data_IF_035845776203
#
_entry.id   IF_035845776203
#
_cell.length_a   1.000
_cell.length_b   1.000
_cell.length_c   1.000
_cell.angle_alpha   90.00
_cell.angle_beta   90.00
_cell.angle_gamma   90.00
#
_symmetry.space_group_name_H-M   'P 1'
#
loop_
_entity.id
_entity.type
_entity.pdbx_description
1 polymer ?
#
# COMPACT_ATOMS: atom_id res chain seq x y z
N UNK A 1 -36.99 5.18 14.88
CA UNK A 1 -35.90 3.87 14.74
C UNK A 1 -36.66 3.85 13.20
N UNK A 2 -35.62 4.37 12.25
CA UNK A 2 -36.02 3.49 10.76
C UNK A 2 -35.38 2.30 10.32
N UNK A 3 -35.74 1.60 9.68
CA UNK A 3 -35.38 0.46 9.90
C UNK A 3 -33.46 0.77 8.49
N UNK A 4 -32.57 -0.06 9.18
CA UNK A 4 -30.97 0.19 9.08
C UNK A 4 -31.29 -0.15 7.31
N UNK A 5 -31.95 -1.33 6.56
CA UNK A 5 -31.99 -1.37 5.13
C UNK A 5 -32.34 0.00 4.95
N UNK A 6 -32.62 1.62 5.20
CA UNK A 6 -32.66 2.90 4.44
C UNK A 6 -31.28 3.46 4.48
N UNK A 7 -30.31 2.88 5.09
CA UNK A 7 -28.85 3.26 5.10
C UNK A 7 -28.34 3.18 4.14
N UNK A 8 -27.37 3.91 3.64
CA UNK A 8 -26.82 4.22 2.15
C UNK A 8 -25.15 4.01 2.33
N UNK A 9 -24.24 3.65 1.72
CA UNK A 9 -23.00 3.57 2.74
C UNK A 9 -22.27 4.71 2.92
N UNK A 10 -22.77 6.10 1.96
CA UNK A 10 -22.43 7.29 2.28
C UNK A 10 -22.52 7.52 3.73
N UNK A 11 -23.74 7.50 4.18
CA UNK A 11 -24.35 7.95 5.45
C UNK A 11 -23.27 7.65 6.49
N UNK A 12 -22.18 6.29 6.36
CA UNK A 12 -21.42 6.09 7.56
C UNK A 12 -20.15 6.69 7.31
N UNK A 13 -20.12 7.59 5.99
CA UNK A 13 -18.59 8.26 6.08
C UNK A 13 -19.01 9.55 6.83
N UNK A 14 -18.49 9.51 8.17
CA UNK A 14 -18.26 10.64 8.67
C UNK A 14 -17.59 12.01 8.46
N UNK A 15 -17.02 11.90 7.44
CA UNK A 15 -16.03 13.30 6.79
C UNK A 15 -16.08 13.15 5.09
N UNK A 16 -15.94 14.22 4.86
CA UNK A 16 -16.41 14.95 3.38
C UNK A 16 -14.68 14.67 2.95
N UNK A 17 -15.11 14.52 1.25
CA UNK A 17 -13.60 14.09 0.44
C UNK A 17 -12.72 15.44 0.84
N UNK A 18 -12.77 16.66 0.96
CA UNK A 18 -11.75 17.59 0.94
C UNK A 18 -11.31 17.28 2.28
N UNK A 19 -11.98 16.77 3.31
CA UNK A 19 -11.21 16.89 4.66
C UNK A 19 -10.48 15.71 4.62
N UNK A 20 -10.85 14.29 3.28
CA UNK A 20 -10.20 13.06 3.39
C UNK A 20 -8.58 13.65 2.62
N UNK A 21 -8.86 14.36 1.32
CA UNK A 21 -7.28 14.85 1.15
C UNK A 21 -6.55 15.62 1.81
N UNK A 22 -7.12 16.74 2.67
CA UNK A 22 -6.21 17.25 3.05
C UNK A 22 -5.46 16.78 4.50
N UNK A 23 -5.81 15.22 4.47
CA UNK A 23 -5.09 14.70 5.62
C UNK A 23 -3.59 14.35 5.06
N UNK A 24 -3.50 14.04 4.00
CA UNK A 24 -2.15 13.77 3.12
C UNK A 24 -1.37 15.51 2.75
N UNK A 25 -2.45 16.14 2.34
CA UNK A 25 -1.50 18.07 2.57
C UNK A 25 -0.61 17.81 4.33
N UNK A 26 -1.17 17.71 5.58
CA UNK A 26 -1.09 17.86 6.77
C UNK A 26 -0.14 16.53 7.02
N UNK A 27 0.44 15.76 6.25
CA UNK A 27 1.25 14.39 6.78
C UNK A 27 2.47 14.85 6.13
N UNK A 28 2.52 15.10 5.01
CA UNK A 28 3.72 15.69 3.98
C UNK A 28 4.34 16.55 4.47
N UNK A 29 3.52 18.21 4.96
CA UNK A 29 3.88 19.39 5.28
C UNK A 29 4.55 18.97 7.13
N UNK A 30 3.99 18.05 7.70
CA UNK A 30 5.01 17.44 9.20
C UNK A 30 6.02 16.77 8.90
N UNK A 31 6.11 16.15 8.02
CA UNK A 31 7.06 15.14 7.57
C UNK A 31 8.18 15.91 6.88
N UNK A 32 7.85 16.41 6.28
CA UNK A 32 8.85 17.15 5.25
C UNK A 32 10.29 16.98 5.84
N UNK A 33 11.18 16.90 5.22
CA UNK A 33 11.62 16.34 3.54
C UNK A 33 11.29 14.80 3.59
N UNK A 34 10.74 14.05 4.18
CA UNK A 34 10.65 12.84 4.31
C UNK A 34 10.04 12.01 3.00
N UNK A 35 8.80 12.79 2.19
CA UNK A 35 8.20 11.94 1.36
C UNK A 35 9.55 12.52 0.13
N UNK A 36 10.13 13.27 -0.15
CA UNK A 36 11.36 13.24 -1.06
C UNK A 36 12.00 11.79 -1.08
N UNK A 37 12.21 11.52 0.52
CA UNK A 37 13.45 10.43 1.01
C UNK A 37 12.72 9.20 0.76
N UNK A 38 11.68 9.13 0.59
CA UNK A 38 10.57 7.76 0.47
C UNK A 38 10.35 7.56 -0.86
N UNK A 39 10.32 8.40 -1.98
CA UNK A 39 10.34 8.27 -3.35
C UNK A 39 11.98 7.29 -3.71
N UNK A 40 13.05 8.29 -2.99
CA UNK A 40 14.31 7.96 -3.92
C UNK A 40 14.32 6.27 -2.85
N UNK A 41 13.91 6.08 -1.79
CA UNK A 41 14.24 4.56 -0.89
C UNK A 41 13.22 3.75 -1.88
N UNK A 42 12.09 3.77 -2.16
CA UNK A 42 11.09 3.08 -3.35
C UNK A 42 11.66 3.11 -4.42
N UNK A 43 12.38 4.11 -5.39
CA UNK A 43 12.85 3.59 -5.98
C UNK A 43 14.18 2.66 -5.97
N UNK A 44 15.38 2.52 -5.19
CA UNK A 44 16.08 1.50 -4.10
C UNK A 44 15.18 0.45 -4.57
N UNK A 45 14.16 0.23 -3.88
CA UNK A 45 13.21 -0.87 -3.65
C UNK A 45 13.59 -1.62 -4.87
N UNK A 46 12.56 -0.91 -5.82
CA UNK A 46 12.18 -1.46 -6.91
C UNK A 46 13.61 -2.08 -8.05
N UNK A 47 14.34 -1.35 -7.94
CA UNK A 47 15.74 -1.36 -8.22
C UNK A 47 16.52 -2.88 -7.82
N UNK A 48 16.39 -2.83 -6.35
CA UNK A 48 16.87 -4.01 -6.31
C UNK A 48 15.67 -5.45 -6.40
N UNK A 49 14.44 -5.07 -6.39
CA UNK A 49 13.31 -6.48 -6.73
C UNK A 49 13.75 -6.97 -8.13
N UNK A 50 14.06 -5.82 -8.92
CA UNK A 50 14.06 -5.95 -10.22
C UNK A 50 15.46 -7.44 -10.68
N UNK A 51 16.24 -6.81 -9.46
CA UNK A 51 17.71 -7.86 -9.56
C UNK A 51 18.13 -8.99 -8.96
N UNK A 52 16.51 -9.38 -7.98
CA UNK A 52 16.63 -10.74 -7.45
C UNK A 52 18.15 -10.79 -6.93
N UNK A 53 18.61 -10.06 -6.22
CA UNK A 53 20.11 -10.71 -5.27
C UNK A 53 19.38 -11.10 -3.71
N UNK A 54 20.17 -12.11 -3.19
CA UNK A 54 19.43 -12.40 -1.63
C UNK A 54 19.63 -11.44 -0.88
N UNK A 55 20.65 -10.72 -0.38
CA UNK A 55 20.74 -9.91 0.35
C UNK A 55 20.26 -8.94 0.27
N UNK A 56 19.80 -8.35 -0.93
CA UNK A 56 18.46 -7.51 -0.75
C UNK A 56 17.22 -7.47 -0.73
N UNK A 57 16.42 -8.93 0.15
CA UNK A 57 15.30 -8.80 0.47
C UNK A 57 15.61 -8.40 2.32
N UNK A 58 16.49 -8.30 2.97
CA UNK A 58 16.45 -7.94 4.19
C UNK A 58 16.44 -6.50 4.54
N UNK A 59 17.31 -6.11 3.51
CA UNK A 59 17.01 -4.27 3.08
C UNK A 59 15.79 -3.60 2.99
N UNK A 60 15.20 -4.36 1.74
CA UNK A 60 13.76 -4.32 1.55
C UNK A 60 12.72 -4.63 2.19
N UNK A 61 12.76 -5.47 2.95
CA UNK A 61 11.94 -5.84 4.13
C UNK A 61 11.80 -4.89 5.29
N UNK A 62 13.03 -4.69 5.49
CA UNK A 62 13.26 -3.62 6.80
C UNK A 62 13.05 -2.14 6.27
N UNK A 63 13.19 -1.78 5.15
CA UNK A 63 12.25 -0.86 4.37
C UNK A 63 10.76 -0.48 4.04
N UNK A 64 10.55 -1.75 3.58
CA UNK A 64 9.15 -2.01 3.79
C UNK A 64 8.43 -1.53 5.12
N UNK A 65 9.18 -2.12 6.57
CA UNK A 65 8.60 -2.49 7.56
C UNK A 65 8.21 -0.93 8.26
N UNK A 66 9.49 0.29 8.22
CA UNK A 66 9.57 1.16 8.20
C UNK A 66 8.28 1.64 7.46
N UNK A 67 8.09 1.85 6.27
CA UNK A 67 7.12 2.52 5.76
C UNK A 67 5.64 1.77 5.98
N UNK A 68 5.17 0.91 6.30
CA UNK A 68 4.00 0.68 7.03
C UNK A 68 4.02 0.89 8.39
N UNK A 69 4.49 0.86 9.13
CA UNK A 69 4.70 1.54 10.53
C UNK A 69 4.78 2.89 10.83
N UNK A 70 4.99 3.85 9.81
CA UNK A 70 5.04 5.45 9.86
C UNK A 70 3.65 5.59 9.16
N UNK A 71 3.23 4.95 8.21
CA UNK A 71 1.68 4.57 7.38
C UNK A 71 0.83 4.53 8.97
N UNK A 72 1.03 3.76 9.70
CA UNK A 72 0.46 3.10 10.97
C UNK A 72 0.12 4.36 11.98
N UNK A 73 1.51 4.82 12.17
CA UNK A 73 1.34 6.07 12.77
C UNK A 73 1.00 7.25 12.56
N UNK A 74 1.69 7.97 11.48
CA UNK A 74 1.14 9.87 11.37
C UNK A 74 -0.03 9.43 10.20
N UNK A 75 -0.22 8.47 9.59
CA UNK A 75 -1.57 8.84 9.06
C UNK A 75 -2.38 7.89 9.67
N UNK A 76 -2.50 6.75 10.23
CA UNK A 76 -3.73 6.34 10.59
C UNK A 76 -4.26 6.79 12.05
N UNK A 77 -2.81 6.97 12.75
CA UNK A 77 -3.60 6.88 14.14
C UNK A 77 -3.51 8.01 14.12
N UNK A 78 -2.44 9.21 13.78
CA UNK A 78 -2.40 10.68 14.24
C UNK A 78 -3.41 11.37 13.57
N UNK A 79 -3.78 11.16 12.25
CA UNK A 79 -4.81 11.54 11.61
C UNK A 79 -5.86 11.46 10.97
N UNK A 80 -6.13 9.56 10.55
CA UNK A 80 -7.16 9.07 10.35
C UNK A 80 -8.02 8.52 11.24
N UNK A 81 -7.59 8.63 12.51
CA UNK A 81 -8.61 7.74 13.46
C UNK A 81 -9.46 8.87 14.22
N UNK A 82 -8.89 10.26 14.41
CA UNK A 82 -9.83 11.17 14.53
C UNK A 82 -10.88 11.77 13.75
N UNK A 83 -11.11 11.43 12.61
CA UNK A 83 -11.69 11.16 11.72
C UNK A 83 -13.05 10.46 10.99
N UNK A 84 -12.23 9.36 11.09
CA UNK A 84 -12.48 7.66 11.25
C UNK A 84 -12.39 6.68 12.09
N UNK A 85 -13.32 6.45 12.87
CA UNK A 85 -12.79 5.55 13.93
C UNK A 85 -12.72 4.15 13.98
N UNK A 86 -13.04 3.91 12.46
CA UNK A 86 -13.06 2.38 12.28
C UNK A 86 -11.41 2.15 11.36
N UNK A 87 -10.34 3.28 11.13
CA UNK A 87 -9.21 3.25 10.91
C UNK A 87 -8.92 2.70 12.63
N UNK A 88 -8.91 2.85 13.43
CA UNK A 88 -8.64 2.10 14.44
C UNK A 88 -7.99 0.49 14.56
N UNK A 89 -8.76 -0.47 13.79
CA UNK A 89 -8.85 -1.55 13.66
C UNK A 89 -7.65 -1.24 12.79
N UNK A 90 -7.56 -0.85 11.46
CA UNK A 90 -6.34 -1.11 10.70
C UNK A 90 -4.87 -1.02 11.30
N UNK A 91 -4.68 0.62 12.41
CA UNK A 91 -3.60 0.00 12.84
C UNK A 91 -2.88 -0.77 13.58
N UNK A 92 -3.34 -1.70 14.12
CA UNK A 92 -2.76 -3.13 14.53
C UNK A 92 -2.15 -4.10 13.40
N UNK A 93 -3.36 -3.89 12.47
CA UNK A 93 -2.85 -5.13 11.40
C UNK A 93 -1.93 -4.32 10.38
N UNK A 94 -1.70 -3.08 10.34
CA UNK A 94 -0.39 -1.98 9.43
C UNK A 94 0.63 -2.91 10.22
N UNK A 95 0.74 -2.69 11.51
CA UNK A 95 1.95 -2.83 12.59
C UNK A 95 2.24 -4.30 12.61
N UNK A 96 0.95 -5.30 12.30
CA UNK A 96 1.36 -6.69 11.94
C UNK A 96 2.05 -6.52 10.62
N UNK A 97 1.67 -6.26 9.74
CA UNK A 97 2.28 -6.22 8.69
C UNK A 97 3.70 -5.73 8.77
N UNK A 98 4.15 -4.55 9.03
CA UNK A 98 5.61 -4.30 9.13
C UNK A 98 6.43 -5.53 9.79
N UNK A 99 6.04 -5.75 10.49
CA UNK A 99 6.53 -6.86 11.51
C UNK A 99 6.91 -8.51 10.43
N UNK A 100 5.72 -8.81 9.66
CA UNK A 100 5.75 -9.33 9.03
C UNK A 100 6.91 -9.62 7.56
N UNK A 101 6.55 -8.04 7.34
CA UNK A 101 7.66 -7.93 6.11
C UNK A 101 9.09 -8.09 6.65
N UNK A 102 9.59 -7.13 7.76
CA UNK A 102 10.57 -8.09 8.37
C UNK A 102 11.23 -9.05 8.57
N UNK A 103 10.38 -9.88 8.94
CA UNK A 103 10.57 -11.16 9.50
C UNK A 103 10.92 -11.77 7.33
N UNK A 104 10.03 -11.82 6.94
CA UNK A 104 10.14 -12.15 5.31
C UNK A 104 11.33 -11.66 4.58
N UNK A 105 11.97 -10.79 5.09
CA UNK A 105 13.15 -9.90 4.45
C UNK A 105 14.34 -10.67 4.73
N UNK A 106 14.38 -11.08 6.01
CA UNK A 106 15.49 -11.51 7.28
C UNK A 106 15.24 -13.44 6.40
N UNK A 107 13.98 -13.67 6.42
CA UNK A 107 13.85 -15.12 6.03
C UNK A 107 14.47 -15.68 4.37
N UNK A 108 13.57 -14.17 3.74
CA UNK A 108 14.26 -14.60 2.11
C UNK A 108 15.60 -14.36 1.65
N UNK A 109 16.56 -14.60 2.88
CA UNK A 109 17.97 -14.21 2.38
C UNK A 109 18.52 -15.27 2.67
N UNK A 110 17.52 -16.64 2.99
CA UNK A 110 18.42 -18.66 3.31
C UNK A 110 17.55 -19.25 2.54
N UNK A 111 16.13 -18.55 1.67
CA UNK A 111 15.51 -19.50 1.15
C UNK A 111 15.74 -19.78 -0.46
N UNK A 112 16.30 -21.16 -1.22
CA UNK A 112 16.55 -21.25 -2.57
C UNK A 112 14.91 -21.44 -3.28
N UNK A 113 14.02 -20.41 -3.04
CA UNK A 113 12.46 -20.24 -3.64
C UNK A 113 13.05 -20.53 -5.15
N UNK A 114 11.60 -21.04 -5.42
CA UNK A 114 11.64 -20.81 -7.50
C UNK A 114 11.12 -19.66 -7.63
N UNK A 115 11.98 -19.00 -8.40
CA UNK A 115 11.48 -17.25 -9.18
C UNK A 115 10.31 -17.71 -8.99
N UNK A 116 10.21 -16.00 -9.21
CA UNK A 116 8.87 -15.33 -9.63
C UNK A 116 8.49 -15.61 -10.79
N UNK A 117 7.35 -16.13 -11.48
CA UNK A 117 7.08 -16.49 -12.68
C UNK A 117 6.93 -14.84 -13.66
N UNK A 118 6.90 -15.52 -14.55
CA UNK A 118 7.28 -13.86 -15.83
C UNK A 118 5.54 -12.89 -15.39
N UNK A 119 4.78 -13.38 -15.53
CA UNK A 119 3.43 -13.11 -15.38
C UNK A 119 3.67 -12.02 -13.96
N UNK A 120 3.57 -12.29 -12.76
CA UNK A 120 4.23 -12.22 -11.64
C UNK A 120 4.89 -10.89 -11.21
N UNK A 121 5.79 -11.36 -12.44
CA UNK A 121 7.52 -10.36 -11.80
C UNK A 121 6.66 -9.47 -12.77
N UNK A 122 6.57 -9.61 -14.16
CA UNK A 122 6.30 -7.97 -14.51
C UNK A 122 4.39 -7.80 -14.05
N UNK A 123 3.73 -7.69 -13.23
CA UNK A 123 2.68 -7.51 -12.74
C UNK A 123 3.27 -6.75 -11.30
N UNK A 124 4.43 -7.47 -10.78
CA UNK A 124 5.28 -6.92 -9.56
C UNK A 124 5.49 -5.72 -9.92
N UNK A 125 6.11 -5.39 -10.57
CA UNK A 125 7.30 -4.08 -11.24
C UNK A 125 6.09 -3.58 -12.04
N UNK A 126 5.31 -3.44 -12.31
CA UNK A 126 4.02 -2.59 -12.84
C UNK A 126 3.48 -2.16 -11.65
N UNK A 127 3.03 -3.10 -10.64
CA UNK A 127 2.52 -2.37 -9.16
C UNK A 127 3.51 -1.58 -8.60
N UNK A 128 4.56 -2.36 -8.44
CA UNK A 128 5.57 -1.15 -7.35
C UNK A 128 5.89 0.19 -7.95
N UNK A 129 6.20 0.13 -9.23
CA UNK A 129 6.04 1.55 -10.34
C UNK A 129 5.10 2.67 -10.07
N UNK A 130 3.87 1.62 -10.52
CA UNK A 130 2.77 2.16 -10.13
C UNK A 130 2.61 3.08 -8.81
N UNK A 131 2.79 2.26 -7.81
CA UNK A 131 2.56 2.73 -6.37
C UNK A 131 3.14 4.07 -6.15
N UNK A 132 4.80 3.44 -6.71
CA UNK A 132 5.82 4.73 -6.39
C UNK A 132 5.57 6.02 -6.88
N UNK A 133 4.84 5.91 -8.14
CA UNK A 133 4.95 6.76 -9.53
C UNK A 133 3.82 7.40 -9.82
N UNK A 134 2.67 6.60 -9.84
CA UNK A 134 1.27 7.21 -10.38
C UNK A 134 0.39 7.77 -8.92
N UNK A 135 0.85 7.27 -7.90
CA UNK A 135 0.18 7.57 -6.48
C UNK A 135 -0.11 9.05 -6.58
N UNK A 136 1.56 9.93 -6.17
CA UNK A 136 1.89 11.14 -6.18
C UNK A 136 1.29 11.76 -7.26
N UNK A 137 1.19 11.34 -8.43
CA UNK A 137 0.16 12.41 -9.85
C UNK A 137 -0.78 12.23 -9.16
N UNK A 138 -1.84 11.39 -8.60
CA UNK A 138 -3.18 11.64 -8.15
C UNK A 138 -3.86 12.91 -7.63
N UNK A 139 -2.63 13.77 -7.18
CA UNK A 139 -2.50 14.86 -6.71
C UNK A 139 -3.08 15.69 -7.40
N UNK A 140 -2.33 16.59 -8.58
CA UNK A 140 -2.25 17.43 -9.48
C UNK A 140 -2.86 16.77 -10.37
N UNK A 141 -3.48 15.72 -11.25
CA UNK A 141 -4.38 14.85 -12.12
C UNK A 141 -5.87 15.28 -11.38
N UNK A 142 -6.17 15.13 -9.89
CA UNK A 142 -7.70 15.50 -9.31
C UNK A 142 -7.69 17.10 -9.67
N UNK A 143 -6.60 18.15 -10.16
CA UNK A 143 -7.24 19.35 -9.01
C UNK A 143 -5.89 19.63 -7.78
N UNK A 144 -5.95 18.60 -7.24
CA UNK A 144 -5.59 19.15 -5.73
C UNK A 144 -3.91 19.45 -5.19
N UNK A 145 -3.15 20.27 -4.47
CA UNK A 145 -1.92 20.59 -4.97
C UNK A 145 -1.08 19.67 -4.49
N UNK A 146 -0.21 19.21 -4.83
CA UNK A 146 1.38 18.47 -4.73
C UNK A 146 1.72 18.46 -3.61
N UNK A 147 1.43 18.96 -3.01
CA UNK A 147 1.80 18.92 -1.28
C UNK A 147 0.63 17.84 -0.71
N UNK A 148 -0.65 17.25 -1.34
CA UNK A 148 -1.56 16.67 -0.99
C UNK A 148 -0.90 14.99 -1.71
N UNK A 149 0.45 15.10 -2.19
CA UNK A 149 0.94 13.76 -2.96
C UNK A 149 0.44 12.64 -2.36
N UNK A 150 -0.01 11.10 -2.86
CA UNK A 150 0.18 10.02 -1.69
C UNK A 150 1.60 9.67 -2.07
N UNK A 151 2.32 9.35 -1.20
CA UNK A 151 3.79 8.77 -1.18
C UNK A 151 3.82 7.61 -0.67
N UNK A 152 4.41 6.50 -1.25
CA UNK A 152 4.69 5.24 -0.35
C UNK A 152 5.17 5.34 0.70
N UNK A 153 4.99 4.94 1.66
CA UNK A 153 5.68 4.85 3.22
C UNK A 153 4.73 6.01 4.52
N UNK A 154 4.25 6.99 3.46
CA UNK A 154 3.61 7.69 4.29
C UNK A 154 2.26 8.04 4.31
N UNK A 155 1.81 7.20 3.06
CA UNK A 155 0.19 7.12 2.23
C UNK A 155 0.01 5.94 2.61
N UNK A 156 -0.96 5.09 3.18
CA UNK A 156 -1.22 3.89 3.68
C UNK A 156 -1.48 3.16 1.64
N UNK A 157 -2.48 3.50 0.89
CA UNK A 157 -3.08 3.05 -0.41
C UNK A 157 -1.60 2.89 -1.44
N UNK A 158 -0.62 3.82 -1.33
CA UNK A 158 0.46 4.03 -2.20
C UNK A 158 0.99 3.00 -1.37
N UNK A 159 1.53 2.80 -0.11
CA UNK A 159 2.11 1.80 0.28
C UNK A 159 1.50 0.43 0.17
N UNK A 160 0.42 0.15 0.42
CA UNK A 160 0.36 -1.38 0.02
C UNK A 160 -0.14 -1.47 -1.29
N UNK A 161 -0.49 -1.10 -2.16
CA UNK A 161 -0.04 -1.13 -3.97
C UNK A 161 1.64 -1.58 -4.25
N UNK A 162 2.47 -0.59 -3.89
CA UNK A 162 3.72 -0.97 -3.75
C UNK A 162 4.27 -1.64 -2.94
N UNK A 163 3.81 -2.39 -1.93
CA UNK A 163 4.00 -3.63 -1.59
C UNK A 163 3.79 -4.64 -2.02
N UNK A 164 2.44 -4.99 -2.48
CA UNK A 164 1.54 -5.65 -3.43
C UNK A 164 2.55 -6.16 -4.63
N UNK A 165 3.36 -4.90 -5.13
CA UNK A 165 4.39 -5.06 -6.41
C UNK A 165 5.37 -5.74 -5.93
N UNK A 166 5.93 -5.04 -4.93
CA UNK A 166 7.05 -5.77 -4.05
C UNK A 166 7.20 -7.52 -3.97
N UNK A 167 6.35 -7.52 -3.46
CA UNK A 167 5.86 -8.76 -3.01
C UNK A 167 5.95 -9.91 -3.94
N UNK A 168 4.68 -9.08 -5.12
CA UNK A 168 4.91 -10.01 -6.85
C UNK A 168 6.21 -10.60 -7.36
N UNK A 169 7.17 -9.75 -7.27
CA UNK A 169 8.71 -9.77 -7.34
C UNK A 169 9.33 -11.11 -6.87
N UNK A 170 8.92 -11.35 -5.26
CA UNK A 170 9.26 -12.30 -4.36
C UNK A 170 9.36 -13.59 -4.52
N UNK A 171 10.01 -14.65 -4.42
CA UNK A 171 9.75 -17.01 -4.71
C UNK A 171 8.83 -16.56 -4.05
N UNK A 172 8.12 -17.12 -4.53
CA UNK A 172 6.47 -17.96 -4.19
C UNK A 172 7.08 -18.58 -2.46
N UNK A 173 6.34 -18.67 -1.69
CA UNK A 173 6.25 -18.80 -0.31
C UNK A 173 4.62 -18.68 0.32
N UNK A 174 4.84 -19.20 1.46
CA UNK A 174 3.57 -19.53 2.06
C UNK A 174 3.66 -17.85 2.92
N UNK A 175 4.62 -17.47 3.48
CA UNK A 175 4.91 -16.10 4.01
C UNK A 175 4.57 -15.08 3.54
N UNK A 176 4.92 -15.03 1.98
CA UNK A 176 5.02 -14.00 0.90
C UNK A 176 3.45 -13.46 0.79
N UNK A 177 2.52 -15.07 0.95
CA UNK A 177 1.29 -15.08 0.51
C UNK A 177 0.20 -14.94 2.15
N UNK A 178 1.01 -15.20 2.85
CA UNK A 178 0.02 -14.40 4.42
C UNK A 178 0.98 -12.47 4.29
N UNK A 179 1.78 -12.21 3.80
CA UNK A 179 2.26 -10.52 3.92
C UNK A 179 1.43 -10.27 2.46
N UNK A 180 0.70 -10.76 2.13
CA UNK A 180 -0.06 -10.36 0.68
C UNK A 180 -1.86 -10.08 1.48
N UNK A 181 -2.11 -10.23 2.45
CA UNK A 181 -3.24 -10.28 3.14
C UNK A 181 -3.64 -8.96 3.66
N UNK A 182 -2.94 -8.37 4.68
CA UNK A 182 -2.99 -6.82 5.14
C UNK A 182 -3.14 -5.93 3.61
N UNK A 183 -2.13 -5.71 2.91
CA UNK A 183 -2.35 -4.85 1.84
C UNK A 183 -3.44 -5.35 1.03
N UNK A 184 -3.99 -6.20 0.23
CA UNK A 184 -5.01 -6.32 -0.08
C UNK A 184 -6.46 -5.98 0.91
N UNK A 185 -6.34 -6.74 1.90
CA UNK A 185 -7.56 -6.05 2.87
C UNK A 185 -7.79 -4.85 3.32
N UNK A 186 -6.39 -3.79 2.90
CA UNK A 186 -6.47 -2.58 3.03
C UNK A 186 -6.89 -2.13 1.38
N UNK A 187 -6.37 -2.38 0.20
CA UNK A 187 -6.55 -1.96 -0.66
C UNK A 187 -8.11 -2.03 -1.61
N UNK A 188 -8.82 -3.70 -0.65
CA UNK A 188 -10.32 -3.36 -0.45
C UNK A 188 -10.86 -2.36 0.09
N UNK A 189 -10.60 -2.11 1.31
CA UNK A 189 -11.27 -1.18 2.31
C UNK A 189 -11.28 0.18 2.06
N UNK A 190 -10.25 0.48 1.00
CA UNK A 190 -9.88 1.80 1.06
C UNK A 190 -10.68 2.17 -0.87
N UNK A 191 -10.55 0.87 -1.53
CA UNK A 191 -11.71 1.18 -2.79
C UNK A 191 -12.40 1.35 -2.31
N UNK A 192 -13.62 0.85 -1.19
CA UNK A 192 -15.10 1.24 -1.05
C UNK A 192 -14.98 2.18 -0.03
N UNK A 193 -14.10 2.78 0.36
CA UNK A 193 -13.98 4.11 0.97
C UNK A 193 -14.00 5.22 -0.04
N UNK A 194 -13.24 5.45 -1.31
CA UNK A 194 -13.25 5.89 -1.96
C UNK A 194 -14.26 5.86 -2.99
N UNK A 195 -14.97 5.09 -3.67
CA UNK A 195 -15.98 4.77 -4.02
C UNK A 195 -16.97 5.20 -3.74
N UNK A 196 -16.94 4.58 -2.71
CA UNK A 196 -18.86 5.63 -1.77
C UNK A 196 -18.27 7.20 -0.99
N UNK A 197 -17.03 8.01 -1.55
CA UNK A 197 -16.70 9.38 -1.65
C UNK A 197 -17.20 10.24 -3.27
N UNK A 198 -17.34 8.78 -4.13
CA UNK A 198 -17.88 9.10 -5.41
C UNK A 198 -16.70 9.52 -6.14
N UNK A 199 -15.39 9.00 -5.36
CA UNK A 199 -14.09 9.66 -6.18
C UNK A 199 -13.29 8.33 -7.13
N UNK A 200 -12.85 8.82 -8.32
CA UNK A 200 -12.70 7.60 -9.53
C UNK A 200 -11.42 6.77 -9.06
N UNK A 201 -10.46 7.42 -8.06
CA UNK A 201 -8.78 6.75 -7.19
C UNK A 201 -9.45 6.02 -6.54
N UNK A 202 -10.78 5.29 -6.30
CA UNK A 202 -10.80 4.10 -5.89
C UNK A 202 -10.66 3.04 -6.56
N UNK A 203 -10.79 2.94 -8.12
CA UNK A 203 -10.53 2.29 -8.94
C UNK A 203 -9.29 1.11 -8.60
N UNK A 204 -8.25 2.16 -8.30
CA UNK A 204 -7.10 1.80 -8.65
C UNK A 204 -6.02 1.28 -7.35
N UNK A 205 -6.80 1.32 -6.08
CA UNK A 205 -6.53 0.32 -4.72
C UNK A 205 -7.06 -1.35 -5.60
N UNK A 206 -8.51 -1.26 -6.14
CA UNK A 206 -9.20 -2.49 -6.11
C UNK A 206 -8.74 -2.76 -7.31
N UNK A 207 -8.65 -2.36 -8.76
CA UNK A 207 -7.40 -3.07 -9.48
C UNK A 207 -6.32 -3.58 -9.07
N UNK A 208 -5.43 -2.88 -8.42
CA UNK A 208 -4.50 -2.78 -8.01
C UNK A 208 -4.07 -4.39 -7.10
N UNK A 209 -5.07 -4.97 -5.73
CA UNK A 209 -5.47 -5.68 -5.53
C UNK A 209 -5.81 -7.48 -6.15
N UNK A 210 -6.94 -6.75 -7.28
CA UNK A 210 -7.67 -7.82 -8.18
C UNK A 210 -5.84 -8.34 -9.35
N UNK A 211 -4.92 -7.50 -9.41
CA UNK A 211 -3.88 -7.82 -10.19
C UNK A 211 -3.09 -8.40 -9.42
N UNK A 212 -2.41 -8.28 -8.10
CA UNK A 212 -1.74 -8.85 -7.41
C UNK A 212 -1.82 -10.37 -7.09
N UNK A 213 -3.32 -10.67 -6.67
CA UNK A 213 -3.93 -11.79 -6.72
C UNK A 213 -3.65 -12.67 -8.18
N UNK A 214 -4.51 -11.97 -8.80
CA UNK A 214 -4.57 -12.82 -10.04
C UNK A 214 -2.79 -13.42 -10.23
N UNK A 215 -1.95 -12.33 -10.57
CA UNK A 215 -0.35 -12.74 -10.89
C UNK A 215 -0.17 -13.57 -10.41
N UNK A 216 -0.71 -13.99 -9.05
CA UNK A 216 -0.28 -14.57 -7.97
C UNK A 216 -0.66 -16.32 -8.05
N UNK A 217 -2.13 -16.31 -8.18
CA UNK A 217 -2.96 -17.46 -9.02
C UNK A 217 -2.22 -17.78 -9.93
N UNK A 218 -2.00 -17.07 -11.12
CA UNK A 218 -1.77 -17.67 -12.40
C UNK A 218 -0.51 -18.90 -11.86
N UNK A 219 -0.82 -20.07 -12.61
CA UNK A 219 0.55 -21.12 -12.85
C UNK A 219 1.60 -20.87 -13.35
N UNK A 220 2.95 -20.82 -12.69
CA UNK A 220 3.99 -20.32 -13.04
C UNK A 220 4.37 -21.10 -14.61
N UNK A 221 4.44 -21.34 -15.47
CA UNK A 221 4.58 -21.71 -16.90
C UNK A 221 6.13 -21.47 -16.92
N UNK A 222 6.84 -22.79 -16.54
CA UNK A 222 8.05 -22.83 -16.94
C UNK A 222 8.67 -23.12 -18.46
#
# INVERSE_FOLDING_TARGET
>A
MGPWWTYRPQDFLLFSPSVYWRLFELANAALFPLPLIALVLGSVIVWLGMRGRPGAFAFVGALLSVGWALSAWQFLWVRYVPVNWAASYAVPAFLVEALLLLGLGFAGGSGRGDGSGRIASTAGAALAVGGLALYPLFAPLSGRPIAGAEVVGIAPDATAVFTLGVLCLWPRSRLVALAMVVPVAWCLASAATLLTMGTWQGWVPLAAAGAAVAARAWPAKN
#
